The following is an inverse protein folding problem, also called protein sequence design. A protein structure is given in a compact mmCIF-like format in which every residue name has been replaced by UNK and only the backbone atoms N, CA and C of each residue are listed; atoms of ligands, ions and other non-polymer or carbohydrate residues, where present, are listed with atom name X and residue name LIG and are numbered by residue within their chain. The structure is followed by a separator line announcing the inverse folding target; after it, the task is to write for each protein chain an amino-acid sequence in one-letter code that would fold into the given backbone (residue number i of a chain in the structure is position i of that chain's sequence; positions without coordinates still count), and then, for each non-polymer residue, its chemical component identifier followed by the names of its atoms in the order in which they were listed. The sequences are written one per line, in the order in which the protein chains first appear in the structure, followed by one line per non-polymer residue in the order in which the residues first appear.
data_IF_770275479524
#
_entry.id   IF_770275479524
#
_cell.length_a   1.000
_cell.length_b   1.000
_cell.length_c   1.000
_cell.angle_alpha   90.00
_cell.angle_beta   90.00
_cell.angle_gamma   90.00
#
_symmetry.space_group_name_H-M   'P 1'
#
loop_
_entity.id
_entity.type
_entity.pdbx_description
1 polymer ?
#
# COMPACT_ATOMS: atom_id res chain seq x y z
N UNK A 1 15.35 10.14 -19.68
CA UNK A 1 13.54 10.43 -19.65
C UNK A 1 13.24 11.18 -18.04
N UNK A 2 12.70 12.13 -17.60
CA UNK A 2 11.85 12.10 -16.46
C UNK A 2 10.54 12.06 -16.30
N UNK A 3 10.10 11.54 -15.40
CA UNK A 3 8.37 10.55 -15.59
C UNK A 3 8.19 11.74 -13.74
N UNK A 4 7.16 12.49 -13.72
CA UNK A 4 6.03 12.71 -12.53
C UNK A 4 5.09 11.55 -12.68
N UNK A 5 4.81 11.08 -11.71
CA UNK A 5 3.12 10.08 -10.67
C UNK A 5 3.15 11.11 -9.99
N UNK A 6 1.58 11.15 -9.84
CA UNK A 6 0.77 12.09 -8.73
C UNK A 6 -0.64 11.13 -8.46
N UNK A 7 -0.19 10.66 -7.31
CA UNK A 7 -0.59 9.56 -6.59
C UNK A 7 0.05 8.53 -6.09
N UNK A 8 0.03 8.08 -4.76
CA UNK A 8 0.80 6.57 -4.33
C UNK A 8 -0.26 5.54 -4.24
N UNK A 9 -1.58 6.27 -4.47
CA UNK A 9 -2.04 4.51 -4.58
C UNK A 9 -1.08 3.33 -5.44
N UNK A 10 -2.08 1.90 -5.19
CA UNK A 10 -1.34 0.99 -5.87
C UNK A 10 -1.00 0.91 -7.66
N UNK A 11 -1.65 1.96 -8.13
CA UNK A 11 -1.52 2.25 -9.74
C UNK A 11 -0.35 2.91 -9.48
N UNK A 12 -0.29 4.21 -9.09
CA UNK A 12 1.19 4.68 -8.77
C UNK A 12 2.36 4.16 -8.36
N UNK A 13 2.04 3.63 -7.66
CA UNK A 13 3.67 2.50 -6.65
C UNK A 13 3.70 1.26 -7.99
N UNK A 14 2.75 0.56 -8.65
CA UNK A 14 2.82 -0.10 -10.12
C UNK A 14 4.00 0.36 -10.94
N UNK A 15 3.50 1.82 -11.47
CA UNK A 15 4.18 2.47 -12.29
C UNK A 15 5.54 2.81 -12.05
N UNK A 16 5.85 3.40 -11.06
CA UNK A 16 6.98 3.60 -10.53
C UNK A 16 7.98 2.17 -10.44
N UNK A 17 7.48 1.82 -9.76
CA UNK A 17 7.90 0.05 -9.69
C UNK A 17 8.28 -0.31 -11.10
N UNK A 18 7.89 -0.20 -11.84
CA UNK A 18 8.04 -1.08 -13.54
C UNK A 18 9.02 0.03 -14.02
N UNK A 19 8.89 1.63 -13.57
CA UNK A 19 9.49 2.09 -14.66
C UNK A 19 10.93 2.60 -14.39
N UNK A 20 11.29 2.21 -12.69
CA UNK A 20 12.54 2.67 -11.78
C UNK A 20 13.70 2.31 -12.73
N UNK A 21 13.95 1.18 -13.20
CA UNK A 21 15.12 1.25 -14.54
C UNK A 21 15.23 1.76 -15.81
N UNK A 22 14.14 2.76 -16.01
CA UNK A 22 14.00 3.02 -17.09
C UNK A 22 13.81 4.15 -17.24
N UNK A 23 13.37 5.13 -16.29
CA UNK A 23 13.40 6.81 -16.12
C UNK A 23 13.47 6.94 -14.97
N UNK A 24 14.15 8.19 -14.76
CA UNK A 24 13.89 9.19 -13.34
C UNK A 24 12.59 9.55 -12.99
N UNK A 25 12.04 8.69 -12.05
CA UNK A 25 10.37 8.64 -11.42
C UNK A 25 10.54 9.65 -10.20
N UNK A 26 9.88 10.53 -10.41
CA UNK A 26 9.80 11.61 -8.91
C UNK A 26 8.01 10.79 -8.77
N UNK A 27 7.92 10.85 -7.69
CA UNK A 27 6.36 10.57 -7.03
C UNK A 27 5.97 11.69 -6.39
N UNK A 28 4.48 12.05 -6.37
CA UNK A 28 4.26 12.92 -5.72
C UNK A 28 2.59 12.03 -4.71
N UNK A 29 2.96 12.82 -3.51
CA UNK A 29 1.67 11.85 -3.07
C UNK A 29 1.08 13.21 -1.93
N UNK A 30 -0.19 13.05 -2.24
CA UNK A 30 -0.80 14.60 -0.95
C UNK A 30 -1.29 14.00 0.60
N UNK A 31 -1.36 12.57 0.55
CA UNK A 31 -0.72 12.35 2.21
C UNK A 31 -0.12 12.36 2.88
N UNK A 32 0.32 11.82 4.19
CA UNK A 32 1.39 11.47 4.98
C UNK A 32 1.89 10.26 4.58
N UNK A 33 1.52 9.11 3.91
CA UNK A 33 1.71 7.64 3.90
C UNK A 33 1.40 7.27 2.80
N UNK A 34 2.39 5.90 1.90
CA UNK A 34 1.72 5.80 0.23
C UNK A 34 0.99 4.54 1.00
N UNK A 35 0.05 4.25 -0.43
CA UNK A 35 -0.54 3.22 -1.03
C UNK A 35 -2.26 3.43 -0.84
N UNK A 36 -2.52 5.15 -0.85
CA UNK A 36 -3.90 5.32 -0.54
C UNK A 36 -5.19 4.39 0.03
N UNK A 37 -5.83 3.64 -0.95
CA UNK A 37 -6.94 2.81 -0.25
C UNK A 37 -6.23 1.46 0.24
N UNK A 38 -5.20 1.05 -0.01
CA UNK A 38 -4.42 0.16 0.43
C UNK A 38 -3.63 0.27 1.59
N UNK A 39 -4.53 0.39 2.81
CA UNK A 39 -4.08 1.36 3.94
C UNK A 39 -4.86 0.30 5.31
N UNK A 40 -3.26 -0.31 6.38
CA UNK A 40 -3.26 -1.03 7.60
C UNK A 40 -3.47 -0.19 8.15
N UNK A 41 -3.45 0.11 9.36
CA UNK A 41 -3.36 0.50 10.90
C UNK A 41 -2.98 -0.61 12.24
N UNK A 42 -2.16 0.09 12.98
CA UNK A 42 -2.08 -0.71 13.81
C UNK A 42 -2.52 -0.54 14.71
N UNK A 43 -3.58 -1.45 15.46
CA UNK A 43 -4.12 -1.43 16.90
C UNK A 43 -3.53 -2.57 17.79
N UNK A 44 -3.42 -2.01 18.63
CA UNK A 44 -3.11 -2.67 20.24
C UNK A 44 -4.77 -2.95 20.66
N UNK A 45 -4.43 -3.97 21.38
CA UNK A 45 -5.77 -4.66 22.51
C UNK A 45 -5.15 -5.60 23.15
N UNK A 46 -5.73 -5.74 24.70
CA UNK A 46 -5.34 -6.89 25.43
C UNK A 46 -5.97 -8.38 25.36
N UNK A 47 -5.41 -9.17 24.81
CA UNK A 47 -5.66 -10.41 24.64
C UNK A 47 -6.45 -11.57 25.51
N UNK A 48 -6.76 -12.38 25.48
CA UNK A 48 -7.50 -13.05 26.49
C UNK A 48 -7.14 -13.36 28.13
N UNK A 49 -5.79 -13.64 27.93
CA UNK A 49 -4.82 -13.43 28.98
C UNK A 49 -4.49 -11.66 29.76
N UNK A 50 -4.91 -10.56 29.17
CA UNK A 50 -5.09 -9.53 29.60
C UNK A 50 -3.56 -8.80 28.96
N UNK A 51 -2.98 -9.88 28.38
CA UNK A 51 -1.21 -9.03 27.63
C UNK A 51 -1.91 -7.98 26.10
N UNK A 52 -1.52 -6.79 26.21
CA UNK A 52 -1.40 -5.96 25.07
C UNK A 52 -1.03 -7.14 23.70
N UNK A 53 -1.71 -7.23 22.84
CA UNK A 53 -0.71 -6.97 21.31
C UNK A 53 -1.28 -6.50 20.17
N UNK A 54 -0.20 -6.08 19.43
CA UNK A 54 -0.79 -5.58 18.36
C UNK A 54 -0.82 -6.28 17.04
N UNK A 55 -1.90 -5.84 16.27
CA UNK A 55 -2.24 -6.06 15.02
C UNK A 55 -2.69 -5.22 14.09
N UNK A 56 -1.91 -5.42 12.69
CA UNK A 56 -2.04 -4.50 11.62
C UNK A 56 -3.55 -5.12 11.09
N UNK A 57 -4.58 -4.04 11.24
CA UNK A 57 -5.41 -3.76 10.56
C UNK A 57 -5.96 -2.97 8.84
N UNK A 58 -6.89 -4.11 8.20
CA UNK A 58 -6.72 -3.60 6.85
C UNK A 58 -8.16 -2.65 7.00
N UNK A 59 -8.04 -1.19 5.90
CA UNK A 59 -9.39 -0.65 6.13
C UNK A 59 -9.89 -0.06 5.13
N UNK A 60 -8.75 -0.01 3.92
CA UNK A 60 -9.46 0.06 2.67
C UNK A 60 -9.73 -1.00 1.77
N UNK A 61 -8.13 -1.97 1.38
CA UNK A 61 -8.22 -3.25 0.25
C UNK A 61 -8.38 -4.14 1.33
N UNK A 62 -9.62 -5.08 1.43
CA UNK A 62 -9.71 -6.38 2.28
C UNK A 62 -9.85 -7.36 1.22
N UNK A 63 -10.12 -7.56 0.40
CA UNK A 63 -10.02 -8.79 -0.34
C UNK A 63 -8.93 -9.27 -1.25
N UNK A 64 -8.59 -10.20 -1.43
CA UNK A 64 -7.72 -10.68 -2.18
C UNK A 64 -7.58 -12.33 -2.58
N UNK A 65 -7.42 -12.63 -3.68
CA UNK A 65 -7.74 -13.57 -4.36
C UNK A 65 -7.28 -14.34 -6.14
N UNK A 66 -6.43 -15.74 -5.79
CA UNK A 66 -5.96 -15.49 -7.50
C UNK A 66 -6.70 -15.58 -8.46
N UNK A 67 -7.57 -15.86 -8.21
CA UNK A 67 -8.44 -15.73 -9.45
C UNK A 67 -9.01 -14.45 -9.83
N UNK A 68 -9.24 -13.42 -9.41
CA UNK A 68 -9.39 -11.62 -9.27
C UNK A 68 -8.05 -11.14 -9.77
N UNK A 69 -7.31 -11.62 -8.88
CA UNK A 69 -5.92 -10.65 -8.59
C UNK A 69 -4.36 -11.50 -9.04
N UNK A 70 -5.05 -11.84 -10.45
CA UNK A 70 -3.41 -12.82 -10.98
C UNK A 70 -2.35 -11.95 -11.13
N UNK A 71 -1.75 -10.77 -11.22
CA UNK A 71 -1.20 -9.89 -11.44
C UNK A 71 -0.68 -8.91 -9.91
N UNK A 72 -1.41 -9.48 -8.61
CA UNK A 72 -1.24 -8.83 -7.48
C UNK A 72 -0.44 -9.47 -6.20
N UNK A 73 0.96 -10.86 -6.71
CA UNK A 73 2.11 -11.45 -6.25
C UNK A 73 2.81 -10.99 -6.82
#
# INVERSE_FOLDING_TARGET
MKVAIIGSGISGLSVAHQLRSQAQVTLFESGSYFGGHTHTVDVTLPNAAGKAVTHGVDTGFLVFNERTYPHLI
#
